data_IF_589718243266
#
_entry.id   IF_589718243266
#
_cell.length_a   1.000
_cell.length_b   1.000
_cell.length_c   1.000
_cell.angle_alpha   90.00
_cell.angle_beta   90.00
_cell.angle_gamma   90.00
#
_symmetry.space_group_name_H-M   'P 1'
#
loop_
_entity.id
_entity.type
_entity.pdbx_description
1 polymer ?
#
# COMPACT_ATOMS: atom_id res chain seq x y z
N UNK A 1 -2.96 6.38 -10.46
CA UNK A 1 -2.27 5.26 -9.92
C UNK A 1 -2.51 4.69 -8.66
N UNK A 2 -2.02 3.91 -8.30
CA UNK A 2 -2.33 3.23 -6.91
C UNK A 2 -1.55 3.97 -5.83
N UNK A 3 -0.37 4.68 -6.32
CA UNK A 3 0.17 6.07 -5.47
C UNK A 3 -1.00 7.50 -4.61
N UNK A 4 -1.74 7.32 -5.64
CA UNK A 4 -3.21 8.46 -5.44
C UNK A 4 -4.15 7.98 -4.16
N UNK A 5 -3.63 6.86 -3.58
CA UNK A 5 -4.72 6.44 -2.47
C UNK A 5 -3.53 6.06 -1.77
N UNK A 6 -2.35 6.66 -1.67
CA UNK A 6 -1.51 6.39 -0.30
C UNK A 6 -1.69 8.24 0.28
N UNK A 7 -1.92 8.11 1.79
CA UNK A 7 -2.14 9.45 2.29
C UNK A 7 -0.45 9.66 2.19
N UNK A 8 -0.32 11.35 1.92
CA UNK A 8 0.93 12.18 1.83
C UNK A 8 1.50 12.10 0.64
N UNK A 9 0.67 11.80 -0.62
CA UNK A 9 1.33 12.42 -1.78
C UNK A 9 0.72 13.99 -2.00
N UNK A 10 1.83 14.86 -2.79
CA UNK A 10 0.82 15.71 -2.96
C UNK A 10 -0.51 15.71 -4.00
N UNK A 11 -1.54 16.60 -3.51
CA UNK A 11 -2.98 16.28 -4.56
C UNK A 11 -3.44 15.15 -4.59
N UNK A 12 -3.40 14.37 -3.18
CA UNK A 12 -3.91 12.85 -3.15
C UNK A 12 -5.59 13.96 -2.81
N UNK A 13 -6.67 12.84 -3.05
CA UNK A 13 -8.04 13.56 -2.12
C UNK A 13 -8.12 13.32 -0.53
N UNK A 14 -8.63 13.92 -0.18
CA UNK A 14 -8.98 14.12 1.42
C UNK A 14 -9.91 12.62 1.81
N UNK A 15 -9.86 11.84 3.36
CA UNK A 15 -9.92 11.14 3.82
C UNK A 15 -11.67 11.18 3.29
N UNK A 16 -12.43 12.57 3.25
CA UNK A 16 -13.37 12.91 3.47
C UNK A 16 -13.94 12.95 1.82
N UNK A 17 -13.32 13.43 0.81
CA UNK A 17 -13.60 13.04 -0.40
C UNK A 17 -13.74 11.71 -0.65
N UNK A 18 -12.54 10.94 -0.31
CA UNK A 18 -13.00 9.25 -0.52
C UNK A 18 -14.12 9.24 0.10
N UNK A 19 -14.79 9.18 1.72
CA UNK A 19 -15.87 9.26 2.06
C UNK A 19 -17.21 9.16 1.27
N UNK A 20 -17.01 10.24 0.65
CA UNK A 20 -18.20 10.60 -0.12
C UNK A 20 -18.17 9.76 -1.19
N UNK A 21 -16.93 9.59 -2.19
CA UNK A 21 -17.32 8.54 -3.29
C UNK A 21 -17.57 7.15 -3.20
N UNK A 22 -17.20 6.59 -1.89
CA UNK A 22 -17.45 5.44 -1.44
C UNK A 22 -18.64 5.21 -0.47
N UNK A 23 -19.21 6.46 -0.31
CA UNK A 23 -20.21 6.57 1.10
C UNK A 23 -19.88 6.04 2.49
N UNK A 24 -18.82 6.22 2.69
CA UNK A 24 -18.53 6.01 4.05
C UNK A 24 -18.44 7.11 4.69
N UNK A 25 -17.72 7.02 5.80
CA UNK A 25 -17.48 7.66 6.78
C UNK A 25 -15.80 7.65 6.63
N UNK A 26 -15.27 9.15 6.83
CA UNK A 26 -13.69 9.35 7.34
C UNK A 26 -13.10 8.51 7.99
N UNK A 27 -13.83 7.86 9.52
CA UNK A 27 -13.22 6.73 9.95
C UNK A 27 -13.73 5.68 9.76
N UNK A 28 -14.13 5.31 8.68
CA UNK A 28 -14.67 3.64 7.69
C UNK A 28 -13.26 3.85 6.72
N UNK A 29 -13.34 4.98 6.00
CA UNK A 29 -11.80 4.94 5.39
C UNK A 29 -10.78 4.73 5.74
N UNK A 30 -10.34 5.31 7.05
CA UNK A 30 -9.45 5.41 7.59
C UNK A 30 -8.48 3.42 8.16
N UNK A 31 -10.08 3.16 8.38
CA UNK A 31 -10.51 1.53 8.68
C UNK A 31 -9.63 0.87 7.58
N UNK A 32 -10.20 1.22 6.63
CA UNK A 32 -10.60 0.25 4.98
C UNK A 32 -9.08 0.52 5.17
N UNK A 33 -8.48 1.47 4.80
CA UNK A 33 -6.91 1.78 4.36
C UNK A 33 -5.94 0.62 5.04
N UNK A 34 -5.98 0.76 6.78
CA UNK A 34 -5.52 -0.04 7.22
C UNK A 34 -5.28 -1.23 7.16
N UNK A 35 -6.89 -2.20 7.01
CA UNK A 35 -6.92 -3.39 6.63
C UNK A 35 -6.20 -3.59 4.76
N UNK A 36 -6.91 -2.90 4.35
CA UNK A 36 -6.01 -3.19 3.15
C UNK A 36 -4.33 -2.79 2.87
N UNK A 37 -3.74 -1.98 3.45
CA UNK A 37 -2.52 -1.74 3.52
C UNK A 37 -1.81 -3.12 4.25
N UNK A 38 -2.44 -3.88 5.60
CA UNK A 38 -1.95 -5.55 5.98
C UNK A 38 -1.95 -6.17 4.92
N UNK A 39 -3.04 -6.27 4.85
CA UNK A 39 -3.61 -7.55 3.68
C UNK A 39 -2.15 -7.79 2.32
N UNK A 40 -2.33 -6.28 1.52
CA UNK A 40 -1.22 -6.03 0.52
C UNK A 40 0.02 -6.41 1.39
N UNK A 41 0.25 -5.64 2.10
CA UNK A 41 1.79 -6.01 2.64
C UNK A 41 2.44 -7.46 2.88
N UNK A 42 1.16 -8.44 3.38
CA UNK A 42 1.50 -9.90 3.47
C UNK A 42 1.52 -10.50 2.08
N UNK A 43 0.60 -9.75 1.29
CA UNK A 43 0.72 -10.59 -0.03
C UNK A 43 2.34 -10.50 -1.10
N UNK A 44 2.15 -9.06 -0.51
CA UNK A 44 3.58 -8.91 -1.60
C UNK A 44 4.94 -9.61 -0.91
N UNK A 45 4.87 -9.81 0.32
CA UNK A 45 5.92 -10.56 1.01
C UNK A 45 6.09 -11.89 0.45
N UNK A 46 4.39 -12.30 0.46
CA UNK A 46 4.45 -14.06 -0.21
C UNK A 46 5.17 -13.79 -1.72
N UNK A 47 4.62 -12.85 -2.50
CA UNK A 47 5.09 -12.67 -4.02
C UNK A 47 6.40 -12.93 -3.69
N UNK A 48 7.39 -11.94 -3.18
CA UNK A 48 8.57 -11.68 -3.21
C UNK A 48 9.27 -13.11 -2.80
N UNK A 49 8.84 -13.38 -1.77
CA UNK A 49 9.24 -14.72 -1.22
C UNK A 49 9.48 -16.15 -2.62
N UNK A 50 8.54 -15.92 -3.37
CA UNK A 50 8.95 -16.48 -4.62
C UNK A 50 9.78 -16.38 -5.45
N UNK A 51 10.20 -14.87 -5.74
CA UNK A 51 11.07 -14.88 -6.31
C UNK A 51 12.76 -14.42 -6.03
N UNK A 52 13.24 -15.03 -4.23
CA UNK A 52 14.21 -14.45 -3.68
C UNK A 52 14.67 -15.64 -3.58
N UNK A 53 16.31 -16.50 -3.35
CA UNK A 53 16.79 -17.49 -3.99
C UNK A 53 16.71 -17.85 -2.14
N UNK A 54 16.52 -17.19 -0.99
CA UNK A 54 16.40 -17.10 0.27
C UNK A 54 15.42 -16.67 0.64
N UNK A 55 14.38 -17.00 1.64
CA UNK A 55 13.47 -16.57 2.95
C UNK A 55 14.60 -15.38 3.13
N UNK A 56 15.36 -15.36 3.69
CA UNK A 56 16.34 -14.24 4.30
C UNK A 56 16.43 -12.55 3.39
N UNK A 57 16.57 -13.07 2.05
CA UNK A 57 16.25 -11.86 1.40
C UNK A 57 15.00 -11.08 0.72
N UNK A 58 13.76 -11.26 1.60
CA UNK A 58 12.54 -10.98 1.46
C UNK A 58 12.55 -9.24 1.89
N UNK A 59 13.20 -8.89 2.56
CA UNK A 59 13.64 -7.19 2.83
C UNK A 59 14.47 -6.59 2.68
N UNK A 60 15.20 -7.06 1.55
CA UNK A 60 16.68 -6.96 0.79
C UNK A 60 15.56 -6.62 -0.62
N UNK A 61 14.81 -7.53 -1.25
CA UNK A 61 13.91 -7.59 -2.15
C UNK A 61 12.77 -6.39 -2.61
N UNK A 62 12.49 -5.93 -1.41
CA UNK A 62 10.74 -5.36 -1.09
C UNK A 62 11.65 -3.95 -1.06
N UNK A 63 12.91 -3.57 -0.02
CA UNK A 63 13.34 -1.98 -0.58
C UNK A 63 14.09 -2.08 -1.72
N UNK A 64 14.53 -2.88 -2.70
CA UNK A 64 14.65 -3.09 -3.43
C UNK A 64 13.81 -2.54 -4.50
N UNK A 65 12.69 -2.89 -4.82
CA UNK A 65 11.21 -2.72 -5.68
C UNK A 65 10.60 -1.46 -5.31
N UNK A 66 10.89 -1.20 -4.07
CA UNK A 66 10.12 0.37 -3.70
C UNK A 66 11.36 1.47 -3.64
N UNK A 67 12.66 1.37 -3.74
CA UNK A 67 13.55 1.90 -4.49
C UNK A 67 13.37 1.99 -5.81
N UNK A 68 12.97 1.26 -6.94
CA UNK A 68 12.53 1.34 -8.31
C UNK A 68 11.21 1.72 -8.34
N UNK A 69 10.21 1.63 -7.82
CA UNK A 69 9.00 2.45 -8.21
C UNK A 69 8.65 3.58 -7.67
N UNK A 70 9.88 3.92 -6.95
CA UNK A 70 9.78 5.75 -6.34
C UNK A 70 10.31 6.52 -8.06
N UNK A 71 11.28 5.99 -8.52
CA UNK A 71 12.39 6.48 -9.26
C UNK A 71 11.27 6.88 -10.23
#
# INVERSE_FOLDING_TARGET
SLTQLLPDEPGAPSRADIGAQFGMTENAVTQAFHRFRKRYQSLLREEIAHTVATHGDIEDELRHLIAVVRA
#
